data_IF_800700705501
#
_entry.id   IF_800700705501
#
_cell.length_a   1.000
_cell.length_b   1.000
_cell.length_c   1.000
_cell.angle_alpha   90.00
_cell.angle_beta   90.00
_cell.angle_gamma   90.00
#
_symmetry.space_group_name_H-M   'P 1'
#
loop_
_entity.id
_entity.type
_entity.pdbx_description
1 polymer ?
#
# COMPACT_ATOMS: atom_id res chain seq x y z
N UNK A 1 17.77 22.12 -1.98
CA UNK A 1 17.54 21.59 -0.45
C UNK A 1 18.56 19.98 -0.75
N UNK A 2 18.96 20.05 0.68
CA UNK A 2 20.67 19.24 0.56
C UNK A 2 19.35 17.28 -0.07
N UNK A 3 20.40 16.60 -0.83
CA UNK A 3 19.89 15.14 -1.07
C UNK A 3 19.53 14.31 0.20
N UNK A 4 20.05 14.30 1.29
CA UNK A 4 19.31 13.87 2.50
C UNK A 4 17.42 14.56 3.10
N UNK A 5 17.37 15.51 2.50
CA UNK A 5 16.09 16.41 2.56
C UNK A 5 15.26 15.85 1.81
N UNK A 6 15.54 15.77 0.72
CA UNK A 6 14.89 14.92 -0.51
C UNK A 6 14.48 13.77 -0.51
N UNK A 7 15.34 12.53 0.41
CA UNK A 7 15.16 11.37 0.26
C UNK A 7 13.85 11.18 1.65
N UNK A 8 14.10 12.26 2.39
CA UNK A 8 13.59 12.29 3.83
C UNK A 8 12.15 12.66 3.22
N UNK A 9 11.56 13.67 2.53
CA UNK A 9 10.45 13.85 1.75
C UNK A 9 9.96 12.76 0.99
N UNK A 10 10.22 12.33 0.10
CA UNK A 10 10.53 11.30 -0.45
C UNK A 10 9.72 9.84 0.15
N UNK A 11 10.48 9.69 1.38
CA UNK A 11 9.80 8.34 1.97
C UNK A 11 8.41 8.50 2.85
N UNK A 12 8.53 9.82 3.51
CA UNK A 12 7.27 10.74 4.08
C UNK A 12 5.93 10.03 3.05
N UNK A 13 5.89 11.03 1.53
CA UNK A 13 5.12 10.73 1.13
C UNK A 13 5.04 9.52 0.36
N UNK A 14 5.71 8.41 0.54
CA UNK A 14 5.15 6.66 0.10
C UNK A 14 4.29 6.25 1.22
N UNK A 15 5.08 6.51 2.43
CA UNK A 15 4.14 6.14 4.09
C UNK A 15 2.93 6.90 4.10
N UNK A 16 3.41 8.22 3.88
CA UNK A 16 1.50 8.86 3.52
C UNK A 16 0.74 8.04 3.01
N UNK A 17 1.29 7.55 1.90
CA UNK A 17 0.56 6.97 -0.02
C UNK A 17 -0.36 5.83 1.15
N UNK A 18 0.76 5.19 1.32
CA UNK A 18 0.37 3.68 1.85
C UNK A 18 -0.52 3.72 2.80
N UNK A 19 -0.31 4.76 4.40
CA UNK A 19 -1.32 4.52 4.88
C UNK A 19 -2.78 4.85 4.63
N UNK A 20 -3.43 6.00 3.51
CA UNK A 20 -3.92 6.72 3.14
C UNK A 20 -4.64 5.62 2.18
N UNK A 21 -3.81 4.79 1.48
CA UNK A 21 -4.65 3.91 0.68
C UNK A 21 -5.09 2.78 1.00
N UNK A 22 -4.70 1.92 2.28
CA UNK A 22 -4.95 0.83 3.34
C UNK A 22 -6.40 1.33 3.55
N UNK A 23 -6.10 2.51 4.56
CA UNK A 23 -7.38 3.44 5.11
C UNK A 23 -8.82 3.31 4.07
N UNK A 24 -8.78 3.94 2.64
CA UNK A 24 -9.54 4.30 1.88
C UNK A 24 -10.21 2.61 1.84
N UNK A 25 -9.50 1.07 1.45
CA UNK A 25 -9.61 0.16 0.88
C UNK A 25 -10.98 -0.33 2.24
N UNK A 26 -10.21 -0.17 3.31
CA UNK A 26 -11.34 -0.19 4.58
C UNK A 26 -12.65 0.38 4.23
N UNK A 27 -12.55 1.79 3.93
CA UNK A 27 -13.89 2.84 3.69
C UNK A 27 -14.71 2.19 2.82
N UNK A 28 -13.81 1.18 1.71
CA UNK A 28 -14.43 1.24 0.24
C UNK A 28 -15.11 -0.24 0.61
N UNK A 29 -14.50 -1.06 1.53
CA UNK A 29 -14.90 -2.16 1.73
C UNK A 29 -16.49 -2.29 2.89
N UNK A 30 -16.38 -0.82 3.72
CA UNK A 30 -17.48 -0.66 4.53
C UNK A 30 -18.71 -0.06 3.86
N UNK A 31 -18.77 0.82 2.64
CA UNK A 31 -19.39 1.38 1.59
C UNK A 31 -20.16 0.11 1.30
N UNK A 32 -19.19 -0.63 0.31
CA UNK A 32 -19.64 -1.99 -0.19
C UNK A 32 -20.94 -2.91 0.73
N UNK A 33 -20.30 -3.09 1.63
CA UNK A 33 -21.11 -3.53 3.08
C UNK A 33 -22.27 -3.06 3.36
N UNK A 34 -22.51 -1.75 3.11
CA UNK A 34 -23.81 -0.95 3.55
C UNK A 34 -24.87 -0.87 2.67
N UNK A 35 -24.41 -0.92 0.99
CA UNK A 35 -24.80 -0.76 0.11
C UNK A 35 -25.46 -2.72 -0.28
N UNK A 36 -24.78 -3.97 0.36
CA UNK A 36 -25.35 -4.87 0.28
C UNK A 36 -26.23 -5.45 1.58
N UNK A 37 -26.82 -4.34 2.55
CA UNK A 37 -27.42 -4.19 3.63
C UNK A 37 -26.94 -4.90 4.90
N UNK A 38 -25.47 -4.86 4.97
CA UNK A 38 -24.74 -5.57 6.06
C UNK A 38 -23.72 -4.30 7.06
N UNK A 39 -23.60 -4.50 8.20
CA UNK A 39 -23.06 -3.66 8.73
C UNK A 39 -20.86 -3.63 8.26
N UNK A 40 -20.65 -5.05 7.49
CA UNK A 40 -19.69 -4.43 7.05
C UNK A 40 -18.18 -4.82 8.27
N UNK A 41 -16.83 -4.68 7.50
CA UNK A 41 -15.84 -4.72 8.23
C UNK A 41 -15.48 -3.30 9.14
N UNK A 42 -14.84 -3.34 10.01
CA UNK A 42 -14.49 -1.97 10.84
C UNK A 42 -13.19 -1.46 9.44
N UNK A 43 -12.75 -0.23 9.56
CA UNK A 43 -11.99 0.60 8.81
C UNK A 43 -10.68 0.20 8.87
N UNK A 44 -10.43 -0.59 9.87
CA UNK A 44 -8.66 -0.82 10.27
C UNK A 44 -8.41 -2.53 9.88
N UNK A 45 -9.94 -2.84 9.67
CA UNK A 45 -8.95 -4.51 8.96
C UNK A 45 -8.51 -4.95 8.06
N UNK A 46 -8.15 -3.53 6.80
CA UNK A 46 -6.92 -4.03 5.74
C UNK A 46 -5.23 -3.70 6.70
N UNK A 47 -5.12 -3.45 7.23
CA UNK A 47 -3.85 -3.50 8.39
C UNK A 47 -3.63 -4.64 8.91
N UNK A 48 -5.11 -5.35 9.81
CA UNK A 48 -4.87 -6.48 10.71
C UNK A 48 -4.52 -7.51 9.33
N UNK A 49 -5.01 -7.41 8.23
CA UNK A 49 -4.91 -8.49 7.19
C UNK A 49 -3.51 -8.59 6.58
N UNK A 50 -2.89 -7.40 6.76
CA UNK A 50 -1.59 -7.61 6.20
C UNK A 50 -0.49 -8.52 7.11
N UNK A 51 -1.11 -7.59 8.68
CA UNK A 51 -0.33 -8.18 9.58
C UNK A 51 -0.41 -10.19 9.62
N UNK A 52 -1.60 -10.50 9.46
CA UNK A 52 -2.25 -12.00 9.42
C UNK A 52 -1.35 -12.74 8.35
N UNK A 53 -1.34 -12.18 7.03
CA UNK A 53 -0.50 -12.49 6.09
C UNK A 53 0.58 -12.88 6.03
N UNK A 54 1.70 -11.90 6.71
CA UNK A 54 2.66 -12.28 7.24
C UNK A 54 3.58 -13.55 7.99
N UNK A 55 2.08 -13.87 9.21
CA UNK A 55 2.66 -14.94 9.71
C UNK A 55 1.54 -15.95 9.32
N UNK A 56 1.41 -16.53 7.99
CA UNK A 56 0.98 -17.44 7.20
C UNK A 56 2.15 -18.36 6.48
N UNK A 57 2.48 -19.31 6.46
CA UNK A 57 3.18 -20.07 5.67
C UNK A 57 2.52 -20.46 4.34
N UNK A 58 3.99 -19.87 3.50
CA UNK A 58 3.45 -19.84 2.15
C UNK A 58 3.73 -21.42 1.42
N UNK A 59 2.11 -21.99 1.00
CA UNK A 59 2.35 -23.58 0.95
C UNK A 59 2.50 -23.94 -0.99
N UNK A 60 2.99 -22.68 -1.56
CA UNK A 60 3.19 -22.83 -3.04
C UNK A 60 4.79 -22.48 -3.32
N UNK A 61 4.96 -22.40 -3.82
CA UNK A 61 6.41 -22.64 -4.29
C UNK A 61 6.61 -22.58 -5.92
N UNK A 62 6.87 -21.79 -6.77
CA UNK A 62 7.24 -21.70 -8.44
C UNK A 62 8.25 -21.67 -8.42
N UNK A 63 9.09 -21.15 -10.12
CA UNK A 63 10.51 -20.62 -10.32
C UNK A 63 10.26 -19.08 -9.98
N UNK A 64 11.61 -18.74 -9.85
CA UNK A 64 11.83 -17.69 -9.49
C UNK A 64 10.86 -15.93 -9.97
N UNK A 65 10.31 -16.44 -11.27
CA UNK A 65 9.63 -15.30 -11.61
C UNK A 65 8.24 -15.07 -10.98
N UNK A 66 8.23 -16.44 -9.99
CA UNK A 66 6.96 -16.08 -8.78
C UNK A 66 6.95 -15.45 -7.76
N UNK A 67 8.18 -15.76 -7.49
CA UNK A 67 8.65 -14.46 -6.41
C UNK A 67 9.45 -12.98 -6.61
N UNK A 68 9.52 -12.98 -8.14
CA UNK A 68 10.04 -11.61 -8.36
C UNK A 68 8.43 -10.79 -8.96
N UNK A 69 7.74 -11.49 -9.74
CA UNK A 69 6.40 -10.91 -9.86
C UNK A 69 5.81 -9.66 -9.05
N UNK A 70 5.62 -10.07 -7.75
CA UNK A 70 5.24 -9.11 -6.42
C UNK A 70 5.96 -8.26 -6.57
N UNK A 71 7.38 -8.22 -6.34
CA UNK A 71 8.29 -7.49 -6.46
C UNK A 71 8.38 -6.22 -7.50
N UNK A 72 8.51 -6.37 -8.77
CA UNK A 72 8.13 -5.73 -9.39
C UNK A 72 7.24 -4.84 -10.05
N UNK A 73 5.66 -5.44 -9.46
CA UNK A 73 4.69 -5.04 -9.53
C UNK A 73 4.78 -3.74 -8.41
N UNK A 74 5.54 -4.09 -7.00
CA UNK A 74 5.48 -2.99 -6.13
C UNK A 74 6.39 -1.84 -6.45
N UNK A 75 7.58 -2.27 -6.61
CA UNK A 75 8.91 -1.29 -7.55
C UNK A 75 8.09 -0.37 -8.93
N UNK A 76 7.55 -0.80 -9.56
CA UNK A 76 6.97 -0.36 -10.62
C UNK A 76 5.78 0.57 -10.59
N UNK A 77 4.88 0.28 -9.41
CA UNK A 77 3.99 1.22 -8.90
C UNK A 77 4.37 2.50 -7.90
N UNK A 78 5.37 2.01 -6.93
CA UNK A 78 6.21 3.28 -6.21
C UNK A 78 6.80 4.46 -6.94
N UNK A 79 8.04 3.31 -8.05
CA UNK A 79 8.62 4.05 -9.02
C UNK A 79 7.54 5.35 -9.82
N UNK A 80 6.57 4.73 -10.00
CA UNK A 80 5.54 6.17 -10.69
C UNK A 80 5.09 6.65 -10.00
N UNK A 81 4.58 6.47 -8.95
CA UNK A 81 4.40 7.56 -7.85
C UNK A 81 5.00 8.80 -7.37
N UNK A 82 6.71 8.28 -7.24
CA UNK A 82 7.55 9.50 -6.89
C UNK A 82 7.78 10.06 -7.89
N UNK A 83 7.35 10.21 -9.47
CA UNK A 83 6.89 11.00 -10.24
C UNK A 83 6.00 12.63 -10.25
N UNK A 84 4.93 12.02 -9.50
CA UNK A 84 3.71 12.60 -9.06
C UNK A 84 4.04 14.23 -8.01
N UNK A 85 4.11 14.95 -7.95
CA UNK A 85 4.41 15.88 -7.04
C UNK A 85 3.49 15.88 -5.90
N UNK A 86 3.43 15.50 -4.85
CA UNK A 86 2.58 15.30 -3.87
C UNK A 86 2.39 16.15 -2.83
N UNK A 87 4.06 16.52 -2.43
CA UNK A 87 4.33 17.46 -1.72
C UNK A 87 5.47 18.05 -2.00
N UNK A 88 5.14 20.25 -1.44
CA UNK A 88 5.88 20.93 -2.31
C UNK A 88 6.94 20.85 -2.14
N UNK A 89 8.08 20.92 -2.58
CA UNK A 89 9.99 20.76 -2.97
C UNK A 89 10.18 19.60 -3.23
N UNK A 90 9.47 18.49 -3.80
CA UNK A 90 9.39 17.15 -4.96
C UNK A 90 10.76 17.16 -5.87
N UNK A 91 11.04 17.97 -6.30
CA UNK A 91 11.95 18.51 -7.32
C UNK A 91 13.37 18.44 -7.21
#
# INVERSE_FOLDING_TARGET
MNIWIKILYAIISVSVATIYGLTLGGIVRKIYARVHGRYGPPVWQPFLDIIKNHGKRVSISHGYMFYLGPVLRLTGGLGTYLFIPVIFGST
#
